data_IF_378286655148
#
_entry.id   IF_378286655148
#
_cell.length_a   1.000
_cell.length_b   1.000
_cell.length_c   1.000
_cell.angle_alpha   90.00
_cell.angle_beta   90.00
_cell.angle_gamma   90.00
#
_symmetry.space_group_name_H-M   'P 1'
#
loop_
_entity.id
_entity.type
_entity.pdbx_description
1 polymer ?
#
# COMPACT_ATOMS: atom_id res chain seq x y z
N UNK A 1 -19.42 -13.34 2.06
CA UNK A 1 -18.79 -13.95 3.60
C UNK A 1 -19.88 -12.88 4.11
N UNK A 2 -20.17 -14.06 5.22
CA UNK A 2 -21.28 -13.12 6.23
C UNK A 2 -21.03 -11.74 6.30
N UNK A 3 -19.88 -11.09 6.83
CA UNK A 3 -19.98 -10.14 6.59
C UNK A 3 -20.16 -8.92 5.92
N UNK A 4 -19.80 -9.27 4.20
CA UNK A 4 -20.12 -8.57 3.37
C UNK A 4 -21.60 -8.25 2.84
N UNK A 5 -22.43 -9.43 3.24
CA UNK A 5 -24.04 -9.70 3.12
C UNK A 5 -24.38 -8.97 4.05
N UNK A 6 -23.95 -8.90 5.54
CA UNK A 6 -24.33 -7.95 6.69
C UNK A 6 -24.51 -6.55 6.35
N UNK A 7 -23.10 -6.31 5.43
CA UNK A 7 -22.64 -4.50 4.84
C UNK A 7 -23.61 -4.48 4.08
N UNK A 8 -23.69 -5.41 3.02
CA UNK A 8 -24.74 -4.79 2.04
C UNK A 8 -26.43 -4.89 2.63
N UNK A 9 -26.87 -5.25 3.30
CA UNK A 9 -28.02 -5.36 3.41
C UNK A 9 -28.20 -4.14 4.14
N UNK A 10 -27.41 -3.38 5.10
CA UNK A 10 -27.58 -2.18 5.64
C UNK A 10 -27.26 -1.17 5.05
N UNK A 11 -26.49 -1.44 3.76
CA UNK A 11 -26.61 -0.21 2.74
C UNK A 11 -27.94 0.13 1.86
N UNK A 12 -28.94 -1.44 1.83
CA UNK A 12 -30.07 -1.48 1.35
C UNK A 12 -31.05 -0.62 2.10
N UNK A 13 -30.89 -0.92 3.94
CA UNK A 13 -31.14 -0.11 4.65
C UNK A 13 -31.28 1.29 4.55
N UNK A 14 -29.66 1.23 4.85
CA UNK A 14 -29.38 2.96 4.86
C UNK A 14 -30.12 3.53 3.23
N UNK A 15 -30.20 3.07 1.94
CA UNK A 15 -30.59 3.30 0.58
C UNK A 15 -32.45 3.76 0.97
N UNK A 16 -32.69 2.74 1.51
CA UNK A 16 -34.37 3.20 1.65
C UNK A 16 -34.75 4.10 2.58
N UNK A 17 -33.66 4.52 3.27
CA UNK A 17 -33.94 5.67 3.81
C UNK A 17 -33.72 6.98 3.97
N UNK A 18 -32.93 6.93 2.77
CA UNK A 18 -32.37 8.35 1.60
C UNK A 18 -30.56 8.61 2.68
N UNK A 19 -30.42 7.95 3.67
CA UNK A 19 -29.48 7.99 4.06
C UNK A 19 -27.84 7.54 3.24
N UNK A 20 -28.07 8.55 2.33
CA UNK A 20 -26.67 8.61 1.12
C UNK A 20 -25.07 8.35 1.95
N UNK A 21 -25.02 9.27 3.00
CA UNK A 21 -23.83 9.38 3.87
C UNK A 21 -23.17 7.71 4.41
N UNK A 22 -24.62 7.32 4.94
CA UNK A 22 -24.32 5.85 5.34
C UNK A 22 -24.19 5.00 4.36
N UNK A 23 -24.92 5.02 3.60
CA UNK A 23 -24.63 3.91 2.18
C UNK A 23 -23.50 3.80 2.05
N UNK A 24 -22.76 5.48 1.33
CA UNK A 24 -21.52 5.52 1.19
C UNK A 24 -20.29 4.72 1.70
N UNK A 25 -20.84 5.00 3.26
CA UNK A 25 -19.57 4.76 3.90
C UNK A 25 -19.37 2.71 4.05
N UNK A 26 -20.82 1.99 3.94
CA UNK A 26 -20.80 0.77 4.08
C UNK A 26 -20.51 -0.06 2.70
N UNK A 27 -20.98 1.09 1.78
CA UNK A 27 -20.13 0.17 0.41
C UNK A 27 -18.57 0.33 0.68
N UNK A 28 -18.33 1.48 0.98
CA UNK A 28 -16.71 1.20 1.27
C UNK A 28 -16.35 0.33 2.32
N UNK A 29 -16.63 -0.19 3.24
CA UNK A 29 -16.33 -1.36 3.73
C UNK A 29 -16.44 -2.99 3.43
N UNK A 30 -17.53 -2.71 2.45
CA UNK A 30 -17.54 -3.57 1.42
C UNK A 30 -16.75 -4.04 0.19
N UNK A 31 -16.14 -2.93 0.06
CA UNK A 31 -14.74 -2.91 -0.68
C UNK A 31 -13.66 -2.90 -0.12
N UNK A 32 -13.44 -3.18 1.08
CA UNK A 32 -12.39 -3.01 2.73
C UNK A 32 -12.42 -4.46 2.85
N UNK A 33 -13.26 -5.16 3.24
CA UNK A 33 -13.19 -6.46 4.12
C UNK A 33 -13.28 -7.68 2.47
N UNK A 34 -13.91 -7.03 1.31
CA UNK A 34 -14.02 -7.96 0.26
C UNK A 34 -13.45 -7.33 -1.12
N UNK A 35 -14.91 -7.90 -2.69
CA UNK A 35 -14.61 -7.87 -3.69
C UNK A 35 -15.12 -6.23 -3.86
N UNK A 36 -14.14 -5.28 -4.47
CA UNK A 36 -14.88 -3.66 -4.75
C UNK A 36 -15.50 -3.95 -5.67
N UNK A 37 -15.87 -4.87 -6.59
CA UNK A 37 -16.33 -4.80 -7.59
C UNK A 37 -18.09 -4.96 -7.70
N UNK A 38 -18.59 -5.77 -6.43
CA UNK A 38 -19.44 -5.98 -6.13
C UNK A 38 -20.49 -4.86 -6.09
N UNK A 39 -19.80 -3.57 -5.65
CA UNK A 39 -19.98 -2.38 -5.10
C UNK A 39 -19.92 -0.98 -6.20
N UNK A 40 -19.29 -1.34 -6.93
CA UNK A 40 -18.82 -0.63 -8.15
C UNK A 40 -19.58 0.26 -8.70
N UNK A 41 -20.95 -0.29 -9.15
CA UNK A 41 -21.74 0.51 -9.95
C UNK A 41 -22.50 1.49 -8.77
N UNK A 42 -23.03 1.10 -7.55
CA UNK A 42 -23.79 1.76 -6.52
C UNK A 42 -23.00 2.36 -6.26
N UNK A 43 -21.26 2.85 -6.07
CA UNK A 43 -21.04 3.71 -5.61
C UNK A 43 -20.69 4.99 -6.41
N UNK A 44 -20.92 4.61 -7.46
CA UNK A 44 -20.59 5.49 -8.66
C UNK A 44 -22.24 6.46 -8.74
N UNK A 45 -23.61 5.77 -8.41
CA UNK A 45 -24.50 6.35 -8.34
C UNK A 45 -24.30 7.15 -6.85
N UNK A 46 -24.06 6.57 -5.90
CA UNK A 46 -23.69 7.44 -4.12
C UNK A 46 -23.08 8.31 -4.63
N UNK A 47 -21.72 8.17 -5.30
CA UNK A 47 -20.72 9.56 -4.52
C UNK A 47 -21.19 10.99 -5.17
N UNK A 48 -21.79 10.99 -6.13
CA UNK A 48 -22.34 12.47 -6.58
C UNK A 48 -23.63 13.22 -5.52
N UNK A 49 -23.97 12.49 -5.15
CA UNK A 49 -24.95 12.90 -3.88
C UNK A 49 -24.47 13.07 -2.27
N UNK A 50 -23.31 12.80 -2.07
CA UNK A 50 -22.16 13.11 -0.68
C UNK A 50 -21.86 14.41 -0.93
N UNK A 51 -21.78 15.04 0.74
CA UNK A 51 -20.88 16.68 0.29
C UNK A 51 -20.05 16.09 1.95
N UNK A 52 -19.38 15.58 1.62
CA UNK A 52 -18.60 14.98 2.46
C UNK A 52 -16.66 14.32 1.79
N UNK A 53 -15.81 15.43 2.38
CA UNK A 53 -14.87 15.19 1.64
C UNK A 53 -14.11 13.71 2.26
N UNK A 54 -14.39 12.81 3.09
CA UNK A 54 -13.68 11.75 3.50
C UNK A 54 -14.72 10.73 2.59
N UNK A 55 -16.33 10.92 2.71
CA UNK A 55 -16.87 9.85 1.66
C UNK A 55 -16.95 9.76 0.33
N UNK A 56 -16.19 11.04 -0.38
CA UNK A 56 -15.96 11.65 -1.45
C UNK A 56 -14.69 10.60 -2.19
N UNK A 57 -13.87 10.68 -1.04
CA UNK A 57 -12.80 10.15 -0.73
C UNK A 57 -12.56 8.07 -0.93
N UNK A 58 -13.78 7.96 -0.17
CA UNK A 58 -14.18 6.33 0.38
C UNK A 58 -14.54 5.95 -0.82
N UNK A 59 -15.59 6.83 -1.67
CA UNK A 59 -16.62 6.52 -2.96
C UNK A 59 -14.85 6.29 -3.71
N UNK A 60 -14.10 7.50 -4.08
CA UNK A 60 -13.24 7.39 -4.94
C UNK A 60 -12.40 6.04 -5.10
N UNK A 61 -11.87 5.31 -3.66
CA UNK A 61 -11.06 4.32 -3.43
C UNK A 61 -12.33 3.34 -4.19
N UNK A 62 -13.33 3.29 -3.98
CA UNK A 62 -14.10 2.06 -4.00
C UNK A 62 -13.51 1.65 -5.99
N UNK A 63 -14.03 3.16 -6.52
CA UNK A 63 -14.16 3.16 -8.11
C UNK A 63 -12.54 2.69 -8.45
N UNK A 64 -11.74 3.03 -7.64
CA UNK A 64 -10.07 3.32 -8.38
C UNK A 64 -9.82 1.69 -7.91
N UNK A 65 -10.26 0.59 -6.82
CA UNK A 65 -9.84 0.00 -6.51
C UNK A 65 -10.63 -1.34 -7.61
N UNK A 66 -12.15 -1.24 -7.95
CA UNK A 66 -12.73 -1.74 -8.49
C UNK A 66 -11.99 -1.88 -10.25
N UNK A 67 -11.79 -1.19 -10.36
CA UNK A 67 -11.22 -0.51 -11.76
C UNK A 67 -9.69 -0.92 -11.88
N UNK A 68 -9.07 -1.28 -10.81
CA UNK A 68 -7.68 -1.44 -11.17
C UNK A 68 -6.87 -0.53 -11.41
N UNK A 69 -7.45 1.12 -11.34
CA UNK A 69 -6.60 2.45 -11.42
C UNK A 69 -5.41 2.82 -10.38
N UNK A 70 -4.39 2.35 -10.80
CA UNK A 70 -3.19 2.73 -9.63
C UNK A 70 -3.24 3.93 -9.59
N UNK A 71 -3.23 5.02 -10.80
CA UNK A 71 -3.35 6.63 -10.70
C UNK A 71 -4.59 7.18 -9.86
N UNK A 72 -5.18 6.36 -9.52
CA UNK A 72 -6.92 6.99 -9.17
C UNK A 72 -6.40 6.23 -7.03
N UNK A 73 -5.69 4.89 -7.14
CA UNK A 73 -5.35 4.72 -5.75
C UNK A 73 -4.38 5.30 -5.80
N UNK A 74 -3.44 6.16 -6.04
CA UNK A 74 -2.47 6.88 -5.47
C UNK A 74 -2.86 8.32 -5.10
N UNK A 75 -4.11 8.55 -5.81
CA UNK A 75 -5.01 10.16 -5.01
C UNK A 75 -5.15 10.29 -4.21
N UNK A 76 -6.52 8.70 -4.09
CA UNK A 76 -7.00 8.56 -3.11
C UNK A 76 -6.15 8.40 -1.90
N UNK A 77 -4.92 7.82 -1.61
CA UNK A 77 -3.86 7.60 -0.79
C UNK A 77 -3.70 9.01 -0.35
N UNK A 78 -3.17 9.89 -1.11
CA UNK A 78 -2.81 11.22 -0.74
C UNK A 78 -3.86 12.34 -0.38
N UNK A 79 -5.54 11.85 -0.66
CA UNK A 79 -6.40 12.70 -0.13
C UNK A 79 -6.81 11.92 1.46
N UNK A 80 -6.75 10.66 1.80
CA UNK A 80 -6.86 10.17 3.32
C UNK A 80 -5.75 10.39 3.93
N UNK A 81 -4.51 10.79 3.46
CA UNK A 81 -3.38 11.42 4.17
C UNK A 81 -3.48 12.52 4.61
N UNK A 82 -4.24 13.57 3.80
CA UNK A 82 -4.39 14.65 3.76
C UNK A 82 -5.71 14.87 4.82
N UNK A 83 -6.40 14.40 5.09
CA UNK A 83 -7.51 14.44 5.76
C UNK A 83 -7.03 13.95 7.42
N UNK A 84 -6.24 13.53 7.04
CA UNK A 84 -5.75 12.87 8.41
C UNK A 84 -5.86 11.47 8.70
N UNK A 85 -6.50 10.90 7.71
CA UNK A 85 -7.14 9.57 7.77
C UNK A 85 -5.88 8.17 7.70
N UNK A 86 -4.85 8.00 8.65
CA UNK A 86 -4.07 7.62 8.51
C UNK A 86 -4.41 5.99 8.05
N UNK A 87 -4.67 5.40 8.58
CA UNK A 87 -5.11 3.83 8.39
C UNK A 87 -5.70 3.78 6.80
N UNK A 88 -6.65 4.99 6.67
CA UNK A 88 -7.06 4.60 5.16
C UNK A 88 -6.27 4.98 3.95
N UNK A 89 -5.23 6.24 4.66
CA UNK A 89 -4.07 6.31 3.86
C UNK A 89 -3.01 4.61 3.48
N UNK A 90 -2.44 4.24 4.60
CA UNK A 90 -1.94 2.96 5.18
C UNK A 90 -2.75 1.89 3.61
N UNK A 91 -4.49 1.44 4.08
CA UNK A 91 -4.51 0.61 3.20
C UNK A 91 -4.88 1.22 1.63
N UNK A 92 -4.50 1.91 1.61
CA UNK A 92 -4.69 2.43 0.01
C UNK A 92 -3.28 2.61 -0.36
N UNK A 93 -2.52 2.83 0.16
CA UNK A 93 -1.19 2.38 -0.31
C UNK A 93 -0.98 1.16 0.10
N UNK A 94 -1.26 0.29 0.37
CA UNK A 94 -1.32 -1.06 0.24
C UNK A 94 -2.16 -1.88 -0.54
N UNK A 95 -3.09 -1.11 -1.38
CA UNK A 95 -4.10 -1.83 -2.37
C UNK A 95 -3.37 -1.28 -3.75
N UNK A 96 -2.90 -0.07 -3.35
CA UNK A 96 -2.44 0.68 -5.10
C UNK A 96 -0.90 -0.57 -5.19
N UNK A 97 -0.11 -1.00 -3.93
CA UNK A 97 1.10 -1.88 -3.77
C UNK A 97 0.40 -3.28 -4.70
N UNK A 98 -0.36 -3.85 -4.55
CA UNK A 98 -1.29 -4.51 -5.06
C UNK A 98 -1.48 -5.05 -6.61
N UNK A 99 -1.72 -3.58 -7.06
CA UNK A 99 -2.31 -3.61 -8.36
C UNK A 99 -0.96 -3.07 -9.24
N UNK A 100 -0.12 -2.64 -8.54
CA UNK A 100 1.11 -2.32 -9.28
C UNK A 100 2.01 -3.61 -9.79
N UNK A 101 2.05 -4.50 -8.36
CA UNK A 101 2.60 -5.88 -8.36
C UNK A 101 1.79 -6.59 -9.35
N UNK A 102 0.75 -6.98 -9.50
CA UNK A 102 -0.22 -7.49 -10.12
C UNK A 102 -0.24 -6.93 -11.88
N UNK A 103 0.19 -5.92 -12.14
CA UNK A 103 0.74 -5.39 -13.55
C UNK A 103 1.82 -5.21 -13.81
N UNK A 104 2.76 -5.63 -12.73
CA UNK A 104 4.45 -6.21 -13.35
C UNK A 104 5.21 -5.19 -13.42
N UNK A 105 4.73 -4.32 -12.29
CA UNK A 105 5.65 -2.90 -11.54
C UNK A 105 6.15 -3.08 -10.28
N UNK A 106 6.95 -3.86 -10.14
CA UNK A 106 7.47 -4.64 -8.51
C UNK A 106 8.40 -3.53 -8.06
N UNK A 107 9.11 -1.97 -8.60
CA UNK A 107 9.39 -0.76 -8.13
C UNK A 107 8.25 -0.05 -7.42
N UNK A 108 7.42 0.02 -8.35
CA UNK A 108 5.85 1.14 -7.93
C UNK A 108 5.46 0.60 -6.45
N UNK A 109 5.54 -0.82 -6.79
CA UNK A 109 4.43 -1.57 -6.17
C UNK A 109 5.49 -1.43 -4.79
N UNK A 110 6.88 -1.80 -4.54
CA UNK A 110 7.70 -1.81 -3.63
C UNK A 110 7.53 -0.57 -2.76
N UNK A 111 7.60 0.51 -3.53
CA UNK A 111 7.32 2.35 -2.84
C UNK A 111 6.27 2.56 -2.32
N UNK A 112 5.02 1.96 -3.06
CA UNK A 112 3.73 1.99 -2.43
C UNK A 112 3.85 1.01 -1.33
N UNK A 113 4.31 -0.22 -0.68
CA UNK A 113 4.51 -0.71 0.47
C UNK A 113 5.13 0.19 1.13
N UNK A 114 5.80 0.71 0.91
CA UNK A 114 7.07 1.31 2.00
C UNK A 114 6.00 2.89 2.70
N UNK A 115 5.42 3.42 1.72
CA UNK A 115 4.58 4.37 2.33
C UNK A 115 3.30 3.72 3.58
N UNK A 116 3.18 2.65 2.80
CA UNK A 116 1.92 1.94 3.87
C UNK A 116 2.45 1.58 5.12
N UNK A 117 3.86 0.95 5.14
CA UNK A 117 4.63 0.91 6.42
C UNK A 117 5.17 2.19 7.29
N UNK A 118 5.21 3.23 6.50
CA UNK A 118 5.43 4.33 7.08
C UNK A 118 4.22 5.16 7.17
N UNK A 119 2.86 5.34 7.40
CA UNK A 119 2.04 5.43 8.01
C UNK A 119 1.82 4.62 9.04
N UNK A 120 1.79 3.16 8.93
CA UNK A 120 1.90 2.47 10.53
C UNK A 120 2.92 2.72 11.28
N UNK A 121 3.63 3.67 10.87
CA UNK A 121 4.86 3.48 11.97
C UNK A 121 4.46 4.37 13.45
N UNK A 122 3.63 4.79 13.10
CA UNK A 122 3.17 5.46 14.52
C UNK A 122 1.95 5.18 15.14
N UNK A 123 1.19 4.09 14.75
CA UNK A 123 0.11 3.27 15.00
C UNK A 123 -0.04 2.32 16.04
N UNK A 124 -0.73 1.75 16.93
CA UNK A 124 -0.61 0.53 17.59
C UNK A 124 -0.46 -1.09 16.31
N UNK A 125 -0.03 -1.60 16.77
CA UNK A 125 -0.61 -3.10 15.87
C UNK A 125 -1.73 -2.99 15.32
N UNK A 126 -2.04 -2.62 14.00
CA UNK A 126 -3.19 -2.85 13.30
C UNK A 126 -3.10 -4.08 12.50
N UNK A 127 -4.28 -5.09 12.48
CA UNK A 127 -4.58 -5.73 10.76
C UNK A 127 -5.54 -5.45 10.55
N UNK A 128 -5.80 -4.94 9.67
CA UNK A 128 -6.75 -5.20 8.38
C UNK A 128 -7.12 -6.15 7.39
N UNK A 129 -8.02 -6.38 6.48
CA UNK A 129 -7.79 -7.23 5.22
C UNK A 129 -7.22 -6.93 4.37
N UNK A 130 -7.06 -5.21 4.00
CA UNK A 130 -6.34 -5.02 2.98
C UNK A 130 -4.91 -4.82 3.13
N UNK A 131 -4.69 -4.43 4.71
CA UNK A 131 -2.95 -4.62 5.22
C UNK A 131 -2.51 -6.34 5.05
N UNK A 132 -3.43 -7.23 5.12
CA UNK A 132 -3.26 -8.69 5.56
C UNK A 132 -3.33 -8.93 4.02
N UNK A 133 -3.57 -8.63 3.03
CA UNK A 133 -3.71 -8.76 1.56
C UNK A 133 -2.60 -8.50 0.73
N UNK A 134 -1.82 -7.57 1.32
CA UNK A 134 -0.74 -6.80 0.42
C UNK A 134 0.46 -7.53 0.48
N UNK A 135 1.10 -7.56 -0.90
CA UNK A 135 2.59 -8.19 -0.52
C UNK A 135 3.04 -7.06 0.36
N UNK A 136 3.82 -8.18 1.56
CA UNK A 136 4.49 -7.26 2.46
C UNK A 136 5.64 -6.62 2.17
N UNK A 137 6.34 -5.82 2.34
CA UNK A 137 7.82 -5.20 2.06
C UNK A 137 8.71 -6.60 1.72
N UNK A 138 9.16 -6.54 0.29
CA UNK A 138 9.74 -7.92 -0.04
C UNK A 138 11.11 -7.97 0.61
N UNK A 139 11.18 -9.24 1.98
CA UNK A 139 12.35 -9.47 2.71
C UNK A 139 13.56 -9.62 1.73
N UNK A 140 14.56 -8.87 2.01
CA UNK A 140 15.87 -8.83 1.23
C UNK A 140 16.53 -10.47 1.18
N UNK A 141 17.04 -11.33 0.34
CA UNK A 141 17.61 -12.89 0.43
C UNK A 141 18.48 -12.37 1.26
N UNK A 142 19.21 -13.65 2.08
CA UNK A 142 20.26 -13.49 2.95
C UNK A 142 21.51 -12.94 2.22
N UNK A 143 21.53 -12.95 1.05
CA UNK A 143 22.87 -12.33 0.27
C UNK A 143 22.47 -11.33 0.09
N UNK A 144 21.66 -10.43 -0.61
CA UNK A 144 20.99 -9.27 -0.41
C UNK A 144 20.89 -8.43 1.16
N UNK A 145 20.88 -9.21 1.97
CA UNK A 145 21.25 -8.75 3.30
C UNK A 145 22.41 -8.41 4.05
N UNK A 146 23.07 -9.34 3.68
CA UNK A 146 24.52 -9.22 4.27
C UNK A 146 25.11 -7.91 3.74
N UNK A 147 25.01 -8.24 1.95
CA UNK A 147 25.60 -7.31 1.02
C UNK A 147 24.83 -5.55 1.52
N UNK A 148 23.99 -5.49 1.58
CA UNK A 148 23.46 -3.94 2.18
C UNK A 148 23.69 -3.62 3.40
N UNK A 149 23.86 -4.55 4.57
CA UNK A 149 24.34 -4.31 6.01
C UNK A 149 25.89 -3.93 5.42
N UNK A 150 26.88 -4.26 5.23
CA UNK A 150 27.66 -4.26 4.49
C UNK A 150 27.95 -2.85 4.40
N UNK A 151 27.33 -2.59 3.42
CA UNK A 151 27.13 -1.05 2.43
C UNK A 151 27.00 0.06 3.75
N UNK A 152 25.31 -0.49 4.00
CA UNK A 152 25.09 0.56 5.29
C UNK A 152 26.35 0.71 6.17
N UNK A 153 26.82 -0.05 6.79
CA UNK A 153 28.25 0.17 7.50
C UNK A 153 29.08 1.24 6.64
N UNK A 154 29.45 1.33 5.40
CA UNK A 154 30.30 2.38 4.95
C UNK A 154 30.91 1.51 4.02
N UNK A 155 31.13 0.33 3.87
CA UNK A 155 32.21 -0.53 3.06
C UNK A 155 31.87 -0.46 1.56
N UNK A 156 32.60 0.12 0.69
CA UNK A 156 32.98 0.57 -0.74
C UNK A 156 32.38 -0.98 -0.93
N UNK A 157 31.85 -1.29 -2.84
CA UNK A 157 31.26 -1.97 -3.24
C UNK A 157 32.36 -3.12 -3.55
N UNK A 158 33.84 -2.37 -3.62
CA UNK A 158 34.84 -3.36 -4.44
C UNK A 158 35.72 -3.97 -3.45
N UNK A 159 35.32 -3.26 -1.91
CA UNK A 159 35.94 -4.02 -0.87
C UNK A 159 34.75 -5.21 -0.11
N UNK A 160 33.57 -4.88 -0.29
CA UNK A 160 32.62 -6.04 -0.48
C UNK A 160 32.59 -7.24 -1.27
N UNK A 161 32.86 -7.25 -2.50
CA UNK A 161 33.29 -7.65 -3.46
C UNK A 161 34.34 -9.00 -3.37
N UNK A 162 35.95 -8.14 -2.76
CA UNK A 162 35.97 -9.05 -2.08
C UNK A 162 36.39 -9.96 -1.12
N UNK A 163 35.27 -9.17 0.23
CA UNK A 163 35.45 -9.69 1.03
C UNK A 163 34.40 -11.10 1.33
N UNK A 164 33.83 -10.99 0.59
CA UNK A 164 32.50 -11.99 -0.02
C UNK A 164 32.24 -12.96 -0.92
N UNK A 165 34.16 -12.31 -1.90
CA UNK A 165 34.77 -13.56 -3.35
C UNK A 165 33.58 -13.56 -4.31
N UNK A 166 33.01 -12.26 -4.37
CA UNK A 166 32.02 -11.93 -5.70
C UNK A 166 32.88 -10.65 -6.63
N UNK A 167 32.43 -10.60 -7.78
CA UNK A 167 32.61 -9.58 -9.00
C UNK A 167 32.24 -7.77 -8.35
N UNK A 168 32.52 -7.22 -8.51
CA UNK A 168 31.84 -5.51 -8.05
C UNK A 168 30.54 -5.59 -8.95
N UNK A 169 30.36 -6.18 -10.30
CA UNK A 169 29.22 -6.09 -10.61
C UNK A 169 28.18 -7.25 -10.04
N UNK A 170 28.34 -7.96 -9.58
CA UNK A 170 27.59 -8.54 -8.86
C UNK A 170 26.96 -8.52 -7.86
N UNK A 171 28.16 -7.44 -6.67
CA UNK A 171 27.72 -6.39 -5.49
C UNK A 171 26.60 -5.61 -5.97
N UNK A 172 27.25 -4.92 -6.91
CA UNK A 172 26.16 -3.67 -7.51
C UNK A 172 24.59 -3.97 -7.84
N UNK A 173 24.57 -5.34 -8.44
CA UNK A 173 23.31 -5.75 -9.10
C UNK A 173 22.86 -6.24 -7.96
N UNK A 174 23.14 -7.10 -6.65
CA UNK A 174 22.59 -7.48 -5.25
C UNK A 174 22.29 -6.16 -3.92
N UNK A 175 23.23 -4.40 -4.58
CA UNK A 175 22.49 -3.52 -4.12
C UNK A 175 21.48 -2.73 -4.70
N UNK A 176 21.36 -3.19 -5.92
CA UNK A 176 20.15 -2.64 -6.87
C UNK A 176 18.94 -3.37 -6.68
N UNK A 177 19.39 -4.60 -6.62
CA UNK A 177 18.01 -5.40 -6.30
C UNK A 177 17.12 -5.03 -4.48
N UNK A 178 18.65 -5.09 -3.83
CA UNK A 178 18.07 -4.21 -2.16
C UNK A 178 17.82 -3.13 -2.16
N UNK A 179 17.94 -1.89 -2.93
CA UNK A 179 17.61 -0.60 -3.13
C UNK A 179 15.95 -0.79 -3.33
N UNK A 180 15.36 -1.74 -4.65
CA UNK A 180 14.17 -1.75 -4.86
C UNK A 180 13.48 -2.83 -3.56
N UNK A 181 14.17 -3.58 -3.11
CA UNK A 181 13.51 -3.99 -2.19
C UNK A 181 13.50 -3.08 -1.31
N UNK A 182 13.79 -2.40 -0.96
CA UNK A 182 13.99 -1.13 0.11
C UNK A 182 13.41 -0.30 0.04
N UNK A 183 12.99 0.13 -1.39
CA UNK A 183 12.86 0.70 -2.16
C UNK A 183 13.47 2.69 -1.66
N UNK A 184 14.50 2.25 -1.33
CA UNK A 184 15.56 3.79 -1.15
C UNK A 184 16.13 3.84 -2.54
N UNK A 185 16.71 5.08 -2.72
CA UNK A 185 17.29 6.09 -3.81
C UNK A 185 18.51 5.28 -3.86
N UNK A 186 19.20 5.10 -2.68
CA UNK A 186 20.73 4.53 -2.77
C UNK A 186 21.38 4.18 -1.37
N UNK A 187 22.54 4.61 -1.67
CA UNK A 187 23.51 3.77 -0.33
C UNK A 187 23.36 4.21 1.05
N UNK A 188 23.14 6.15 1.02
CA UNK A 188 22.89 6.69 2.72
C UNK A 188 21.79 6.35 3.08
N UNK A 189 20.72 6.24 2.33
CA UNK A 189 19.52 5.83 2.93
C UNK A 189 19.14 4.44 3.23
N UNK A 190 20.02 3.44 3.02
CA UNK A 190 20.50 1.85 3.74
C UNK A 190 20.76 2.15 4.99
N UNK A 191 21.32 2.89 5.87
CA UNK A 191 21.48 2.79 7.19
C UNK A 191 20.47 3.41 7.85
N UNK A 192 19.68 4.24 7.87
CA UNK A 192 18.50 4.75 8.15
C UNK A 192 17.32 3.33 8.07
N UNK A 193 17.00 3.05 6.87
CA UNK A 193 16.51 1.78 6.48
C UNK A 193 16.54 0.89 7.42
N UNK A 194 17.85 0.17 7.68
CA UNK A 194 18.30 -1.06 7.93
C UNK A 194 18.71 -0.74 9.84
N UNK A 195 18.02 0.11 10.21
CA UNK A 195 18.30 0.63 11.95
C UNK A 195 19.51 0.13 12.09
N UNK A 196 20.88 0.26 10.91
CA UNK A 196 22.39 0.50 11.73
C UNK A 196 22.77 2.09 11.95
N UNK A 197 23.04 2.08 13.09
CA UNK A 197 23.47 3.45 13.65
C UNK A 197 24.56 3.31 14.77
#
# INVERSE_FOLDING_TARGET
SDAVNLLLTGADEAAERGETLLEAELLYEVARVGDPRVVAARIKDVRPLVDSPLAAARADFVAAAAARDAGGLAQVERRFAALGVVLAAAEAAAQLGRVLHADGRPRDAQGAALRSAQYLSGLVPVATPLLMAAPGPVDLSPREREIAELAAGGMASKAIAQRLGLSVRTVSNHLQNAYLKLGVSGRDELADTLGVR
#
